data_IF_517001305644
#
_entry.id   IF_517001305644
#
_cell.length_a   1.000
_cell.length_b   1.000
_cell.length_c   1.000
_cell.angle_alpha   90.00
_cell.angle_beta   90.00
_cell.angle_gamma   90.00
#
_symmetry.space_group_name_H-M   'P 1'
#
loop_
_entity.id
_entity.type
_entity.pdbx_description
1 polymer ?
#
# COMPACT_ATOMS: atom_id res chain seq x y z
N UNK A 1 -30.62 1.40 -8.89
CA UNK A 1 -30.16 0.91 -7.84
C UNK A 1 -30.67 1.58 -6.56
N UNK A 2 -31.03 2.65 -6.63
CA UNK A 2 -31.57 3.23 -5.14
C UNK A 2 -32.70 2.48 -4.87
N UNK A 3 -33.40 2.27 -6.45
CA UNK A 3 -35.49 1.88 -6.09
C UNK A 3 -35.04 0.62 -5.70
N UNK A 4 -33.71 -0.56 -5.97
CA UNK A 4 -33.70 -1.62 -5.77
C UNK A 4 -33.01 -1.53 -3.97
N UNK A 5 -32.27 -0.60 -3.30
CA UNK A 5 -31.64 -0.54 -2.16
C UNK A 5 -32.96 0.37 -0.95
N UNK A 6 -33.60 0.75 -1.63
CA UNK A 6 -34.79 1.56 -0.48
C UNK A 6 -35.61 0.43 -0.54
N UNK A 7 -35.92 0.51 1.04
CA UNK A 7 -36.58 -0.35 1.42
C UNK A 7 -38.04 0.39 1.18
N UNK A 8 -38.54 1.24 1.16
CA UNK A 8 -39.79 1.72 0.74
C UNK A 8 -39.91 1.18 -0.77
N UNK A 9 -39.43 1.08 -1.79
CA UNK A 9 -39.60 0.62 -3.37
C UNK A 9 -39.06 -0.69 -3.56
N UNK A 10 -37.99 -1.32 -2.93
CA UNK A 10 -38.08 -2.69 -3.20
C UNK A 10 -38.78 -4.00 -3.15
N UNK A 11 -40.28 -3.85 -2.28
CA UNK A 11 -40.93 -4.66 -2.57
C UNK A 11 -41.63 -4.98 -4.07
N UNK A 12 -41.72 -3.80 -4.80
CA UNK A 12 -42.22 -3.75 -6.24
C UNK A 12 -41.25 -3.01 -7.72
N UNK A 13 -40.32 -3.64 -7.17
CA UNK A 13 -39.03 -3.31 -8.35
C UNK A 13 -39.99 -3.65 -9.61
N UNK A 14 -39.68 -2.86 -10.93
CA UNK A 14 -40.07 -3.04 -12.13
C UNK A 14 -38.96 -2.98 -12.82
N UNK A 15 -38.57 -4.27 -13.50
CA UNK A 15 -37.73 -4.69 -14.72
C UNK A 15 -38.52 -3.76 -15.91
N UNK A 16 -37.81 -3.42 -16.92
CA UNK A 16 -38.23 -3.41 -17.90
C UNK A 16 -38.16 -3.77 -19.28
N UNK A 17 -37.52 -4.86 -18.74
CA UNK A 17 -38.09 -6.36 -19.55
C UNK A 17 -39.44 -7.02 -19.73
N UNK A 18 -38.90 -6.84 -17.87
CA UNK A 18 -40.13 -8.43 -17.37
C UNK A 18 -41.32 -7.43 -17.20
N UNK A 19 -41.23 -5.84 -17.07
CA UNK A 19 -42.76 -5.05 -17.05
C UNK A 19 -43.84 -6.07 -15.79
N UNK A 20 -43.45 -6.56 -15.26
CA UNK A 20 -44.22 -6.86 -13.67
C UNK A 20 -43.49 -6.38 -12.17
N UNK A 21 -43.67 -6.25 -11.37
CA UNK A 21 -43.89 -5.74 -9.64
C UNK A 21 -42.51 -7.41 -9.74
N UNK A 22 -41.29 -7.18 -8.99
CA UNK A 22 -40.69 -7.98 -8.13
C UNK A 22 -40.16 -7.44 -7.12
N UNK A 23 -40.93 -8.62 -5.67
CA UNK A 23 -40.20 -8.43 -3.96
C UNK A 23 -38.93 -8.90 -4.16
N UNK A 24 -38.22 -7.56 -3.82
CA UNK A 24 -36.72 -7.78 -3.48
C UNK A 24 -36.53 -7.53 -1.51
N UNK A 25 -37.39 -7.11 -0.99
CA UNK A 25 -37.78 -7.04 0.46
C UNK A 25 -37.14 -7.81 1.21
N UNK A 26 -36.63 -9.10 0.89
CA UNK A 26 -35.87 -9.80 1.53
C UNK A 26 -34.67 -10.60 0.92
N UNK A 27 -34.24 -9.83 0.18
CA UNK A 27 -32.92 -9.96 -0.87
C UNK A 27 -31.79 -8.65 0.31
N UNK A 28 -30.69 -9.84 0.92
CA UNK A 28 -29.66 -8.92 1.01
C UNK A 28 -28.74 -8.36 0.48
N UNK A 29 -28.17 -7.58 0.04
CA UNK A 29 -27.35 -6.80 -0.93
C UNK A 29 -25.79 -6.57 -0.09
N UNK A 30 -25.44 -7.11 -0.78
CA UNK A 30 -23.91 -7.15 -0.19
C UNK A 30 -23.25 -6.32 -1.08
N UNK A 31 -22.36 -4.80 -1.42
CA UNK A 31 -21.68 -4.10 -2.29
C UNK A 31 -19.90 -4.21 -1.52
N UNK A 32 -19.18 -4.19 -2.48
CA UNK A 32 -17.79 -3.83 -1.82
C UNK A 32 -17.11 -2.82 -2.79
N UNK A 33 -16.63 -2.22 -2.13
CA UNK A 33 -15.53 -0.79 -2.78
C UNK A 33 -14.22 -0.64 -1.94
N UNK A 34 -13.44 -0.14 -2.84
CA UNK A 34 -12.36 0.42 -2.26
C UNK A 34 -12.48 1.34 -1.61
N UNK A 35 -12.77 2.55 -2.05
CA UNK A 35 -12.50 3.79 -1.99
C UNK A 35 -14.31 4.66 -1.86
N UNK A 36 -14.87 5.28 -0.76
CA UNK A 36 -15.98 5.20 -0.01
C UNK A 36 -16.23 6.53 -0.98
N UNK A 37 -15.32 7.63 -1.29
CA UNK A 37 -15.23 8.99 -2.17
C UNK A 37 -15.97 8.91 -3.20
N UNK A 38 -15.72 7.80 -4.05
CA UNK A 38 -15.90 7.33 -5.32
C UNK A 38 -17.57 7.02 -5.22
N UNK A 39 -18.39 6.63 -3.97
CA UNK A 39 -19.55 6.42 -4.19
C UNK A 39 -20.48 7.94 -3.89
N UNK A 40 -21.84 7.37 -4.93
CA UNK A 40 -22.42 8.81 -5.04
C UNK A 40 -23.48 8.89 -3.41
N UNK A 41 -23.34 9.94 -3.39
CA UNK A 41 -24.16 10.36 -1.68
C UNK A 41 -25.38 9.66 -1.68
N UNK A 42 -26.16 9.64 -2.72
CA UNK A 42 -27.50 8.89 -2.57
C UNK A 42 -27.37 7.33 -2.11
N UNK A 43 -26.31 6.45 -2.28
CA UNK A 43 -26.17 5.43 -2.04
C UNK A 43 -25.41 5.29 -0.51
N UNK A 44 -24.94 5.91 -0.66
CA UNK A 44 -23.57 5.98 0.98
C UNK A 44 -24.81 6.47 1.63
N UNK A 45 -25.96 6.86 1.65
CA UNK A 45 -26.56 7.02 2.82
C UNK A 45 -27.66 6.26 3.20
N UNK A 46 -27.74 4.84 2.48
CA UNK A 46 -28.53 3.82 2.48
C UNK A 46 -27.88 2.24 2.60
N UNK A 47 -26.70 2.63 2.57
CA UNK A 47 -25.64 1.63 3.07
C UNK A 47 -25.24 1.20 4.82
N UNK A 48 -24.99 0.61 4.96
CA UNK A 48 -23.82 0.44 6.23
C UNK A 48 -22.59 -0.15 5.57
N UNK A 49 -21.35 0.86 6.13
CA UNK A 49 -20.26 0.18 5.81
C UNK A 49 -19.42 -0.38 6.91
N UNK A 50 -19.28 -1.66 6.48
CA UNK A 50 -18.01 -2.43 7.32
C UNK A 50 -16.42 -2.11 7.01
N UNK A 51 -15.54 -1.16 7.43
CA UNK A 51 -14.64 -1.21 7.13
C UNK A 51 -13.51 -2.56 6.91
N UNK A 52 -13.06 -3.31 6.12
CA UNK A 52 -12.01 -4.00 6.55
C UNK A 52 -10.64 -3.72 6.10
N UNK A 53 -9.92 -3.59 7.66
CA UNK A 53 -8.58 -3.35 7.71
C UNK A 53 -7.47 -4.33 6.76
N UNK A 54 -6.53 -4.00 6.51
CA UNK A 54 -5.46 -4.54 6.04
C UNK A 54 -4.66 -5.72 6.97
N UNK A 55 -4.33 -6.62 6.66
CA UNK A 55 -3.42 -7.60 7.19
C UNK A 55 -2.08 -7.86 7.99
N UNK A 56 -1.60 -7.98 9.24
CA UNK A 56 -0.50 -8.04 10.28
C UNK A 56 0.45 -8.86 9.24
N UNK A 57 1.78 -8.97 9.16
CA UNK A 57 2.55 -9.99 8.61
C UNK A 57 2.15 -11.05 9.34
N UNK A 58 1.95 -11.32 10.61
CA UNK A 58 1.74 -12.10 11.40
C UNK A 58 0.31 -13.03 11.05
N UNK A 59 -0.84 -12.25 10.79
CA UNK A 59 -2.06 -12.72 10.11
C UNK A 59 -1.82 -13.68 8.91
N UNK A 60 -1.65 -12.74 8.03
CA UNK A 60 -0.65 -13.09 6.58
C UNK A 60 -0.69 -14.41 6.82
N UNK A 61 1.00 -14.70 7.64
CA UNK A 61 1.45 -15.89 8.02
C UNK A 61 0.75 -16.82 8.63
N UNK A 62 -0.53 -16.84 8.86
CA UNK A 62 -1.62 -17.73 9.60
C UNK A 62 -2.59 -18.10 8.26
N UNK A 63 -2.97 -16.80 7.60
CA UNK A 63 -3.38 -17.09 6.19
C UNK A 63 -3.45 -17.74 5.51
N UNK A 64 -1.99 -17.91 5.32
CA UNK A 64 -1.56 -18.56 4.51
C UNK A 64 -1.19 -19.73 4.59
N UNK A 65 -0.77 -20.20 5.70
CA UNK A 65 -0.85 -22.08 6.43
C UNK A 65 -1.98 -22.29 6.57
N UNK A 66 -3.01 -21.91 7.36
CA UNK A 66 -4.55 -22.50 7.23
C UNK A 66 -5.63 -22.35 6.04
N UNK A 67 -5.40 -21.73 5.32
CA UNK A 67 -6.08 -21.20 4.28
C UNK A 67 -5.34 -21.00 2.92
N UNK A 68 -4.39 -20.24 2.69
CA UNK A 68 -4.02 -20.39 1.19
C UNK A 68 -2.77 -21.17 0.70
N UNK A 69 -2.44 -22.28 1.58
CA UNK A 69 -1.59 -23.43 1.00
C UNK A 69 -2.47 -24.71 0.73
N UNK A 70 -3.01 -24.92 1.87
CA UNK A 70 -4.20 -26.08 1.41
C UNK A 70 -4.89 -26.05 0.18
N UNK A 71 -6.07 -24.64 0.08
CA UNK A 71 -6.55 -24.12 -1.24
C UNK A 71 -5.54 -24.39 -2.59
N UNK A 72 -4.55 -23.80 -2.47
CA UNK A 72 -3.58 -23.62 -3.54
C UNK A 72 -3.27 -25.32 -4.36
N UNK A 73 -2.82 -25.73 -3.18
CA UNK A 73 -2.89 -27.65 -3.29
C UNK A 73 -3.65 -28.26 -4.00
N UNK A 74 -4.83 -27.78 -3.25
CA UNK A 74 -6.03 -28.83 -3.89
C UNK A 74 -6.13 -27.76 -5.14
N UNK A 75 -6.23 -26.97 -6.02
CA UNK A 75 -6.53 -26.37 -6.93
C UNK A 75 -5.78 -26.97 -7.94
N UNK A 76 -3.85 -27.34 -7.62
CA UNK A 76 -3.16 -27.80 -8.51
C UNK A 76 -2.61 -29.03 -8.24
N UNK A 77 -3.68 -30.33 -7.85
CA UNK A 77 -3.70 -31.80 -7.56
C UNK A 77 -3.27 -32.18 -6.78
N UNK A 78 -2.06 -31.59 -5.43
CA UNK A 78 -1.36 -31.89 -4.73
C UNK A 78 -1.85 -32.51 -3.99
N UNK A 79 -1.49 -33.28 -3.27
CA UNK A 79 -1.70 -33.85 -1.50
C UNK A 79 -0.71 -32.84 -0.66
N UNK A 80 -1.32 -32.82 0.55
CA UNK A 80 -1.09 -32.08 1.91
C UNK A 80 0.98 -32.39 1.92
N UNK A 81 1.06 -34.08 1.74
CA UNK A 81 2.42 -34.33 1.79
C UNK A 81 3.56 -34.09 0.73
N UNK A 82 3.12 -33.62 -0.40
CA UNK A 82 3.28 -33.84 -1.65
C UNK A 82 4.35 -32.38 -1.81
N UNK A 83 4.03 -31.39 -0.86
CA UNK A 83 4.62 -30.54 -0.63
C UNK A 83 4.85 -29.98 0.80
N UNK A 84 6.01 -29.29 1.29
CA UNK A 84 6.14 -28.98 2.70
C UNK A 84 6.74 -27.37 2.29
N UNK A 85 6.57 -26.36 3.04
CA UNK A 85 7.37 -25.11 3.22
C UNK A 85 7.66 -24.76 4.66
N UNK A 86 8.59 -24.39 5.09
CA UNK A 86 9.08 -24.16 6.64
C UNK A 86 8.82 -22.51 6.69
N UNK A 87 8.51 -22.68 8.11
CA UNK A 87 7.53 -21.35 8.77
C UNK A 87 8.19 -19.86 8.31
N UNK A 88 9.97 -20.21 8.48
CA UNK A 88 10.83 -18.91 7.98
C UNK A 88 10.89 -18.92 6.39
N UNK A 89 10.70 -19.50 5.25
CA UNK A 89 9.93 -19.50 4.31
C UNK A 89 9.13 -18.61 4.22
N UNK A 90 8.04 -18.78 5.02
CA UNK A 90 6.39 -18.07 4.82
C UNK A 90 6.83 -16.70 5.14
N UNK A 91 7.75 -16.48 6.19
CA UNK A 91 7.95 -14.94 6.50
C UNK A 91 8.52 -14.28 5.39
N UNK A 92 9.62 -15.00 4.69
CA UNK A 92 10.44 -14.44 4.55
C UNK A 92 9.19 -14.22 2.38
N UNK A 93 8.71 -14.90 2.46
CA UNK A 93 7.77 -14.87 1.01
C UNK A 93 6.73 -13.21 1.26
N UNK A 94 6.33 -13.46 2.47
CA UNK A 94 5.40 -12.08 3.02
C UNK A 94 6.21 -11.06 3.02
N UNK A 95 7.75 -10.97 3.69
CA UNK A 95 8.17 -9.75 3.79
C UNK A 95 8.84 -8.73 2.07
N UNK A 96 9.71 -10.17 1.25
CA UNK A 96 10.81 -10.13 0.47
C UNK A 96 9.99 -10.45 -1.18
N UNK A 97 8.55 -10.97 -1.13
CA UNK A 97 8.12 -11.50 -2.34
C UNK A 97 6.82 -10.39 -2.44
N UNK A 98 6.00 -9.97 -1.66
CA UNK A 98 4.76 -9.71 -1.71
C UNK A 98 4.96 -8.13 -0.88
N UNK A 99 4.43 -7.13 -1.31
CA UNK A 99 4.07 -6.14 -0.90
C UNK A 99 2.64 -5.40 -1.33
N UNK A 100 1.45 -5.29 -0.59
CA UNK A 100 0.53 -5.11 -0.30
C UNK A 100 -0.71 -5.18 0.83
N UNK A 101 -1.64 -4.40 0.72
CA UNK A 101 -2.62 -4.69 2.43
C UNK A 101 -3.02 -5.71 2.28
N UNK A 102 -3.44 -6.58 0.94
CA UNK A 102 -4.27 -7.81 1.14
C UNK A 102 -3.23 -9.33 1.14
N UNK A 103 -4.20 -10.26 0.28
CA UNK A 103 -3.08 -11.47 0.32
C UNK A 103 -3.58 -12.30 -1.16
N UNK A 104 -3.57 -11.10 -1.94
CA UNK A 104 -3.78 -11.57 -3.54
C UNK A 104 -2.54 -12.06 -4.31
N UNK A 105 -1.61 -11.31 -4.05
CA UNK A 105 -0.15 -11.35 -4.59
C UNK A 105 0.36 -12.80 -3.73
N UNK A 106 0.14 -12.89 -2.65
CA UNK A 106 0.71 -14.13 -1.72
C UNK A 106 0.17 -14.58 -2.55
N UNK A 107 -1.28 -15.00 -2.45
CA UNK A 107 -1.91 -16.08 -3.25
C UNK A 107 -1.43 -16.53 -4.56
N UNK A 108 -0.59 -16.33 -5.41
CA UNK A 108 -0.32 -15.68 -6.71
C UNK A 108 1.33 -16.43 -6.51
N UNK A 109 1.84 -16.11 -5.53
CA UNK A 109 3.22 -16.39 -5.11
C UNK A 109 3.22 -18.22 -4.75
N UNK A 110 1.70 -18.71 -3.70
CA UNK A 110 1.84 -19.99 -3.26
C UNK A 110 1.01 -20.87 -4.61
N UNK A 111 0.48 -20.38 -5.82
CA UNK A 111 0.18 -20.88 -6.83
C UNK A 111 1.36 -21.20 -7.45
N UNK A 112 2.10 -20.21 -7.67
CA UNK A 112 3.46 -20.29 -8.44
C UNK A 112 4.28 -21.46 -7.89
N UNK A 113 4.55 -21.65 -6.65
CA UNK A 113 5.24 -22.56 -5.94
C UNK A 113 4.40 -23.87 -6.28
N UNK A 114 3.68 -24.28 -6.11
CA UNK A 114 2.48 -25.23 -6.19
C UNK A 114 2.92 -25.78 -8.22
N UNK A 115 2.68 -24.87 -8.80
CA UNK A 115 3.00 -25.12 -9.76
C UNK A 115 4.38 -25.55 -10.64
N UNK A 116 5.41 -25.16 -9.70
CA UNK A 116 6.55 -25.68 -9.90
C UNK A 116 7.03 -26.69 -9.00
N UNK A 117 6.76 -27.14 -8.14
CA UNK A 117 6.56 -28.10 -7.38
C UNK A 117 6.27 -29.49 -8.12
N UNK A 118 4.58 -29.12 -9.09
CA UNK A 118 4.60 -30.49 -9.17
C UNK A 118 4.86 -30.70 -10.64
N UNK A 119 5.61 -29.81 -11.27
CA UNK A 119 6.56 -29.97 -12.34
C UNK A 119 7.96 -31.13 -11.85
N UNK A 120 8.61 -30.69 -10.75
CA UNK A 120 9.47 -31.28 -10.14
C UNK A 120 9.12 -32.49 -9.90
N UNK A 121 8.36 -32.88 -9.04
CA UNK A 121 7.67 -34.01 -8.72
C UNK A 121 7.52 -35.00 -9.94
N UNK A 122 6.53 -34.59 -11.04
CA UNK A 122 6.27 -35.56 -12.29
C UNK A 122 8.10 -35.76 -12.55
N UNK A 123 9.06 -34.42 -12.91
CA UNK A 123 10.01 -35.08 -13.77
C UNK A 123 11.08 -35.46 -13.28
N UNK A 124 11.46 -35.42 -11.66
CA UNK A 124 12.40 -36.03 -10.97
C UNK A 124 11.66 -37.00 -10.33
N UNK A 125 10.85 -37.40 -11.08
CA UNK A 125 9.76 -38.71 -9.58
C UNK A 125 10.13 -38.72 -8.80
N UNK A 126 10.06 -37.63 -7.76
CA UNK A 126 10.33 -37.52 -6.40
C UNK A 126 8.82 -37.57 -5.56
N UNK A 127 8.75 -38.05 -4.72
CA UNK A 127 7.55 -38.38 -3.34
C UNK A 127 7.03 -36.90 -2.89
N UNK A 128 8.34 -35.88 -2.82
CA UNK A 128 7.83 -34.49 -2.14
C UNK A 128 8.83 -33.56 -2.39
N UNK A 129 8.39 -32.45 -2.39
CA UNK A 129 9.03 -31.01 -2.18
C UNK A 129 9.14 -30.72 -1.04
N UNK A 130 10.53 -29.99 -0.71
CA UNK A 130 10.37 -28.99 0.57
C UNK A 130 10.86 -28.06 0.26
N UNK A 131 10.62 -27.09 0.50
CA UNK A 131 11.17 -25.22 -0.01
C UNK A 131 11.62 -24.64 1.56
N UNK A 132 12.70 -24.03 1.64
CA UNK A 132 13.43 -23.62 2.45
C UNK A 132 13.84 -21.99 1.91
N UNK A 133 14.64 -21.55 2.90
CA UNK A 133 14.76 -20.19 2.80
C UNK A 133 16.07 -20.16 1.40
N UNK A 134 16.80 -21.31 1.35
CA UNK A 134 18.36 -21.13 1.01
C UNK A 134 17.54 -22.20 -1.17
N UNK A 135 16.51 -22.18 -0.96
CA UNK A 135 15.97 -23.04 -2.69
C UNK A 135 15.13 -22.10 -2.95
N UNK A 136 14.49 -21.24 -2.29
CA UNK A 136 13.29 -20.70 -2.87
C UNK A 136 13.45 -19.88 -3.97
N UNK A 137 14.74 -19.39 -4.37
CA UNK A 137 15.17 -18.89 -5.66
C UNK A 137 14.97 -19.68 -6.83
N UNK A 138 14.72 -21.26 -6.69
CA UNK A 138 14.68 -21.88 -7.50
C UNK A 138 12.96 -22.22 -8.05
N UNK A 139 12.38 -21.78 -7.07
CA UNK A 139 11.42 -21.39 -7.29
C UNK A 139 10.30 -20.27 -7.35
N UNK A 140 10.86 -19.08 -6.61
CA UNK A 140 10.09 -17.63 -7.02
C UNK A 140 11.13 -17.05 -7.86
N UNK A 141 11.29 -16.20 -8.68
CA UNK A 141 12.11 -15.49 -9.38
C UNK A 141 12.37 -14.28 -8.59
N UNK A 142 13.31 -13.65 -8.92
CA UNK A 142 14.14 -12.16 -7.69
C UNK A 142 12.86 -11.61 -6.62
N UNK A 143 13.68 -11.23 -5.78
CA UNK A 143 13.14 -10.06 -4.56
C UNK A 143 12.55 -9.18 -5.40
N UNK A 144 11.31 -9.11 -5.12
CA UNK A 144 10.21 -7.80 -5.97
C UNK A 144 10.59 -6.45 -5.54
N UNK A 145 11.06 -7.03 -3.91
CA UNK A 145 10.97 -5.32 -3.26
C UNK A 145 12.45 -5.95 -2.12
N UNK A 146 13.32 -4.94 -2.73
CA UNK A 146 14.43 -4.71 -1.77
C UNK A 146 13.12 -3.58 -0.68
N UNK A 147 13.16 -4.03 0.65
CA UNK A 147 13.02 -3.58 1.37
C UNK A 147 14.15 -2.72 1.81
N UNK A 148 14.44 -1.72 1.22
CA UNK A 148 15.37 0.05 1.38
C UNK A 148 15.81 -0.64 2.55
N UNK A 149 17.28 -1.28 2.81
CA UNK A 149 18.06 -1.23 4.14
C UNK A 149 17.85 -0.14 4.19
N UNK A 150 16.92 0.39 5.31
CA UNK A 150 17.55 1.99 6.29
C UNK A 150 18.97 1.31 6.61
N UNK A 151 19.86 1.96 5.83
CA UNK A 151 21.59 1.97 6.26
C UNK A 151 22.02 3.01 7.75
N UNK A 152 20.88 2.92 8.26
CA UNK A 152 21.07 3.34 9.82
C UNK A 152 21.50 4.19 10.09
N UNK A 153 22.02 5.10 8.55
CA UNK A 153 21.97 6.38 9.32
C UNK A 153 20.83 7.52 8.41
N UNK A 154 21.17 8.53 9.70
CA UNK A 154 20.29 9.73 9.44
C UNK A 154 20.87 10.20 8.39
N UNK A 155 19.96 10.44 7.38
CA UNK A 155 20.27 11.39 5.90
C UNK A 155 19.54 12.99 6.01
N UNK A 156 20.32 13.94 6.08
CA UNK A 156 20.04 15.42 6.46
C UNK A 156 19.25 15.48 5.09
N UNK A 157 18.15 16.39 5.33
CA UNK A 157 17.24 16.35 3.92
C UNK A 157 16.28 15.37 3.57
N UNK A 158 16.20 14.43 4.41
CA UNK A 158 15.33 13.43 3.86
C UNK A 158 14.47 13.01 5.23
N UNK A 159 13.05 12.56 5.15
CA UNK A 159 12.17 12.18 5.98
C UNK A 159 11.47 11.25 5.27
N UNK A 160 10.78 10.17 6.67
CA UNK A 160 9.62 9.49 6.14
C UNK A 160 8.54 9.85 7.16
N UNK A 161 7.57 9.80 5.99
CA UNK A 161 6.49 10.37 5.82
C UNK A 161 5.26 8.78 5.78
N UNK A 162 4.22 8.85 6.83
CA UNK A 162 3.39 8.31 6.94
C UNK A 162 1.77 8.57 5.54
N UNK A 163 1.69 7.90 4.44
CA UNK A 163 1.01 7.97 3.98
C UNK A 163 -0.40 7.05 3.86
N UNK A 164 -2.23 7.75 3.40
CA UNK A 164 -2.39 6.93 3.19
C UNK A 164 -3.35 6.98 1.95
N UNK A 165 -3.07 5.71 1.47
CA UNK A 165 -3.55 5.53 -0.05
C UNK A 165 -4.47 4.66 -0.15
N UNK A 166 -5.09 4.58 -1.45
CA UNK A 166 -6.37 3.38 -1.72
C UNK A 166 -6.35 2.38 -1.83
N UNK A 167 -4.94 1.71 -1.36
CA UNK A 167 -4.68 0.56 -1.32
C UNK A 167 -4.44 0.14 0.40
N UNK A 168 -4.21 0.91 1.34
CA UNK A 168 -3.93 1.20 2.31
C UNK A 168 -2.48 1.95 3.39
N UNK A 169 -2.16 1.58 4.62
CA UNK A 169 -0.78 2.74 4.68
C UNK A 169 0.40 2.67 3.89
N UNK A 170 0.91 3.65 3.27
CA UNK A 170 2.28 3.68 2.60
C UNK A 170 3.54 4.76 3.50
N UNK A 171 4.59 4.32 3.26
CA UNK A 171 6.04 4.86 4.18
C UNK A 171 6.18 5.76 2.49
N UNK A 172 6.22 7.17 2.61
CA UNK A 172 6.73 7.91 1.72
C UNK A 172 7.96 8.38 1.72
N UNK A 173 9.14 8.45 1.11
CA UNK A 173 10.71 9.50 1.39
C UNK A 173 10.34 10.91 0.77
N UNK A 174 10.18 11.92 1.46
CA UNK A 174 10.06 13.31 1.27
C UNK A 174 11.25 13.67 1.23
N UNK A 175 11.81 14.42 0.36
CA UNK A 175 13.60 14.49 0.12
C UNK A 175 13.56 16.28 -0.37
N UNK A 176 14.90 16.77 0.62
CA UNK A 176 14.87 18.53 0.61
C UNK A 176 16.31 18.71 0.05
N UNK A 177 16.58 19.72 -1.15
CA UNK A 177 17.75 20.16 -0.97
C UNK A 177 17.77 21.82 -1.01
N UNK A 178 18.79 21.87 -0.61
CA UNK A 178 19.39 23.49 -0.39
C UNK A 178 19.88 23.55 -1.56
N UNK A 179 20.17 24.63 -2.58
CA UNK A 179 21.05 25.18 -3.52
C UNK A 179 21.05 26.63 -3.14
N UNK A 180 22.20 26.88 -3.13
CA UNK A 180 22.63 28.54 -3.53
C UNK A 180 21.66 29.28 -4.63
N UNK A 181 21.08 30.08 -4.02
CA UNK A 181 19.67 31.01 -4.78
C UNK A 181 19.65 32.09 -3.76
N UNK A 182 17.89 32.39 -4.43
CA UNK A 182 17.38 33.58 -4.12
C UNK A 182 15.78 33.10 -3.09
N UNK A 183 16.25 32.44 -2.59
CA UNK A 183 15.09 31.92 -1.20
C UNK A 183 13.82 31.55 -2.09
N UNK A 184 13.74 30.63 -3.36
CA UNK A 184 12.88 30.27 -4.21
C UNK A 184 12.45 28.78 -3.52
N UNK A 185 11.06 28.12 -3.55
CA UNK A 185 10.33 27.30 -3.00
C UNK A 185 10.26 26.50 -4.49
N UNK A 186 10.71 25.41 -4.41
CA UNK A 186 10.23 23.95 -5.79
C UNK A 186 10.18 23.37 -5.09
N UNK A 187 8.93 22.85 -5.83
CA UNK A 187 7.85 21.54 -5.18
C UNK A 187 7.81 20.31 -6.63
N UNK A 188 8.11 19.22 -6.15
CA UNK A 188 8.20 18.24 -7.31
C UNK A 188 7.64 17.21 -6.72
N UNK A 189 7.09 16.53 -7.82
CA UNK A 189 5.91 15.20 -7.42
C UNK A 189 4.54 14.95 -7.75
N UNK A 190 3.97 15.94 -8.57
CA UNK A 190 2.75 15.42 -8.52
C UNK A 190 1.48 16.29 -7.69
N UNK A 191 2.05 17.10 -6.75
CA UNK A 191 1.53 17.81 -5.96
C UNK A 191 0.18 18.50 -6.22
N UNK A 192 -0.85 18.26 -5.34
CA UNK A 192 -2.37 18.77 -5.65
C UNK A 192 -2.07 20.26 -4.96
N UNK A 193 -2.70 20.95 -5.10
CA UNK A 193 -2.93 22.36 -4.75
C UNK A 193 -3.18 22.14 -2.96
N UNK A 194 -3.84 21.79 -2.35
CA UNK A 194 -3.92 21.81 -0.85
C UNK A 194 -2.40 21.50 -0.31
N UNK A 195 -1.31 20.41 -0.91
CA UNK A 195 -0.02 20.40 -0.64
C UNK A 195 1.05 21.20 -1.10
N UNK A 196 0.75 22.05 -2.18
CA UNK A 196 1.47 23.22 -2.70
C UNK A 196 1.26 23.82 -1.11
N UNK A 197 0.32 24.33 -1.02
CA UNK A 197 -0.57 25.31 0.12
C UNK A 197 0.36 25.13 1.45
N UNK A 198 0.39 23.84 2.24
CA UNK A 198 0.80 23.01 3.15
C UNK A 198 2.57 23.33 3.09
N UNK A 199 3.02 23.10 1.97
CA UNK A 199 4.24 23.26 1.41
C UNK A 199 4.81 24.22 2.23
N UNK A 200 4.05 25.53 1.37
CA UNK A 200 4.18 26.80 1.52
C UNK A 200 4.05 27.82 2.82
N UNK A 201 3.08 26.88 3.80
CA UNK A 201 3.06 27.57 5.25
C UNK A 201 4.16 26.75 5.71
N UNK A 202 4.72 25.70 5.54
CA UNK A 202 6.05 24.92 6.25
C UNK A 202 7.14 25.61 6.21
N UNK A 203 7.40 26.52 4.76
CA UNK A 203 8.35 27.54 4.32
C UNK A 203 8.10 28.39 5.51
N UNK A 204 6.93 29.13 5.20
CA UNK A 204 6.97 30.34 5.86
C UNK A 204 7.15 30.06 7.48
N UNK A 205 6.56 29.10 8.30
CA UNK A 205 6.63 29.02 9.42
C UNK A 205 8.38 28.71 9.76
N UNK A 206 8.83 28.17 8.85
CA UNK A 206 10.34 28.20 9.04
C UNK A 206 11.32 29.49 9.38
N UNK A 207 10.64 30.20 8.06
CA UNK A 207 11.53 31.65 8.17
C UNK A 207 10.88 32.32 9.71
N UNK A 208 9.72 32.02 10.04
CA UNK A 208 9.33 32.77 11.66
C UNK A 208 10.15 32.12 12.38
N UNK A 209 10.64 31.03 12.61
CA UNK A 209 11.06 30.35 13.63
C UNK A 209 13.07 30.93 13.48
N UNK A 210 13.02 30.94 12.23
CA UNK A 210 14.76 31.66 12.57
C UNK A 210 14.70 32.88 12.66
N UNK A 211 13.68 33.95 12.45
CA UNK A 211 13.55 35.36 13.17
C UNK A 211 13.48 35.52 14.26
N UNK A 212 12.24 34.58 15.18
CA UNK A 212 12.50 34.14 16.44
C UNK A 212 13.52 33.52 17.16
N UNK A 213 14.84 33.37 16.39
CA UNK A 213 15.82 32.74 17.09
C UNK A 213 15.64 31.52 17.65
N UNK A 214 14.38 30.49 17.75
CA UNK A 214 14.10 29.07 18.10
C UNK A 214 14.96 28.30 17.33
N UNK A 215 15.14 28.12 16.20
CA UNK A 215 16.09 27.55 14.81
C UNK A 215 17.39 28.24 15.12
N UNK A 216 18.52 27.40 15.79
CA UNK A 216 20.17 28.35 15.29
C UNK A 216 20.31 27.64 14.51
N UNK A 217 20.88 28.81 13.67
CA UNK A 217 21.80 28.65 12.31
C UNK A 217 23.23 28.12 12.45
N UNK A 218 23.91 26.88 11.81
CA UNK A 218 25.34 26.99 11.83
C UNK A 218 26.04 27.86 11.18
N UNK A 219 27.20 28.50 11.57
CA UNK A 219 27.80 29.79 11.00
C UNK A 219 28.33 29.23 9.61
N UNK A 220 28.43 28.23 9.60
CA UNK A 220 28.93 27.52 8.18
C UNK A 220 28.00 28.03 6.85
N UNK A 221 26.79 28.17 7.17
CA UNK A 221 25.79 28.35 6.19
C UNK A 221 25.21 29.83 5.75
N UNK A 222 25.44 30.59 6.55
CA UNK A 222 25.60 31.95 6.48
C UNK A 222 26.90 32.41 4.84
N UNK A 223 26.15 32.91 4.33
CA UNK A 223 26.74 33.69 3.12
C UNK A 223 26.97 35.37 3.23
N UNK A 224 26.48 36.12 3.80
CA UNK A 224 26.30 37.03 4.26
C UNK A 224 25.00 37.26 5.50
N UNK A 225 26.37 37.96 6.55
CA UNK A 225 25.47 38.20 7.58
C UNK A 225 24.25 39.88 7.82
N UNK A 226 24.16 40.17 6.28
CA UNK A 226 23.38 41.06 5.88
C UNK A 226 21.95 40.56 5.67
N UNK A 227 22.28 39.20 5.30
CA UNK A 227 20.92 38.53 4.62
C UNK A 227 20.43 37.91 5.35
N UNK A 228 18.86 37.80 5.28
CA UNK A 228 18.02 36.77 5.82
C UNK A 228 18.92 34.79 5.28
N UNK A 229 19.36 34.08 6.00
CA UNK A 229 19.93 32.69 5.33
C UNK A 229 18.81 32.08 4.43
N UNK A 230 17.59 32.22 4.82
CA UNK A 230 16.69 31.46 3.80
C UNK A 230 16.46 32.08 2.30
N UNK A 231 16.97 33.55 2.18
CA UNK A 231 17.09 34.24 1.28
C UNK A 231 18.03 33.89 0.56
N UNK A 232 19.06 33.43 0.71
CA UNK A 232 20.60 32.85 0.11
C UNK A 232 20.48 31.67 -0.49
N UNK A 233 19.20 31.22 -0.10
CA UNK A 233 19.34 29.44 -0.51
C UNK A 233 17.90 29.32 -1.18
N UNK A 234 17.97 28.73 -2.64
CA UNK A 234 16.05 28.17 -2.89
C UNK A 234 16.22 26.47 -2.21
N UNK A 235 14.95 26.10 -1.96
CA UNK A 235 14.85 24.95 -1.24
C UNK A 235 14.32 24.39 -2.47
N UNK A 236 14.22 22.86 -2.82
CA UNK A 236 14.02 22.53 -3.62
C UNK A 236 13.29 20.69 -2.75
N UNK A 237 11.88 20.81 -2.72
CA UNK A 237 11.28 19.44 -1.91
C UNK A 237 10.89 18.79 -3.05
N UNK A 238 11.14 17.39 -3.05
CA UNK A 238 10.29 16.22 -3.79
C UNK A 238 9.37 15.33 -3.21
N UNK A 239 8.35 15.31 -2.84
CA UNK A 239 7.35 14.69 -2.40
C UNK A 239 6.80 13.29 -3.38
N UNK A 240 7.18 11.86 -3.12
CA UNK A 240 6.49 10.80 -4.05
C UNK A 240 5.30 11.06 -4.07
N UNK A 241 5.08 10.49 -5.53
CA UNK A 241 3.37 10.35 -5.66
C UNK A 241 2.72 9.35 -4.70
N UNK A 242 1.63 9.24 -3.96
CA UNK A 242 1.04 7.68 -3.25
C UNK A 242 0.38 8.42 -2.20
N UNK A 243 -0.37 9.79 -2.30
CA UNK A 243 -1.51 10.37 -1.35
C UNK A 243 -2.05 10.82 -2.33
#
# INVERSE_FOLDING_TARGET
LLEILDPEQNSKFRDYYLNFNIDLSKVIFIATANDISNIPAPLRDRMEFIELSSYTPSEKFHIMKKYLIPDELKKHGLKSNELSIDDETIELIISDYTRESGVRNLRRKVAELCRKSAKKLLLENIKKVIINTKNLNEFLDKKVFEIEKNNGENQVGQVNGLAWTSVGGDVLKVEAVKIKGKGELTLTGSLGDVMKESARIAFSMIKVLIDEGKIKIPKKIIIDPKVNVYDSYNIHIHVPDGA
#
